data_IF_904526112960
#
_entry.id   IF_904526112960
#
_cell.length_a   1.000
_cell.length_b   1.000
_cell.length_c   1.000
_cell.angle_alpha   90.00
_cell.angle_beta   90.00
_cell.angle_gamma   90.00
#
_symmetry.space_group_name_H-M   'P 1'
#
loop_
_entity.id
_entity.type
_entity.pdbx_description
1 polymer ?
#
# COMPACT_ATOMS: atom_id res chain seq x y z
N UNK A 1 -11.96 -4.66 -4.07
CA UNK A 1 -12.01 -3.68 -2.88
C UNK A 1 -11.15 -3.43 -2.50
N UNK A 2 -10.32 -1.77 -2.64
CA UNK A 2 -9.31 -1.39 -1.95
C UNK A 2 -8.86 -1.16 -0.17
N UNK A 3 -7.68 -1.29 -0.44
CA UNK A 3 -7.37 -1.09 1.52
C UNK A 3 -5.82 -0.81 1.13
N UNK A 4 -5.79 0.22 1.88
CA UNK A 4 -4.71 1.25 2.18
C UNK A 4 -4.54 2.09 2.93
N UNK A 5 -3.19 2.57 3.36
CA UNK A 5 -2.79 3.58 4.29
C UNK A 5 -1.36 3.41 4.25
N UNK A 6 -1.11 4.73 4.75
CA UNK A 6 0.40 5.40 5.05
C UNK A 6 1.23 3.95 5.52
N UNK A 7 2.35 4.26 5.57
CA UNK A 7 3.57 3.36 6.35
C UNK A 7 3.80 3.93 7.58
N UNK A 8 3.94 3.04 8.50
CA UNK A 8 4.52 3.97 9.58
C UNK A 8 5.42 2.46 10.52
N UNK A 9 6.80 3.20 10.81
CA UNK A 9 8.12 1.48 11.05
C UNK A 9 7.83 0.61 10.53
N UNK A 10 8.13 1.10 8.81
CA UNK A 10 7.62 -0.28 8.03
C UNK A 10 6.30 -0.99 7.65
N UNK A 11 5.61 -0.60 8.63
CA UNK A 11 3.95 -1.39 8.76
C UNK A 11 2.99 -0.44 8.34
N UNK A 12 1.96 -1.24 7.54
CA UNK A 12 0.84 -0.83 7.18
C UNK A 12 -0.04 -0.26 8.68
N UNK A 13 -0.54 0.83 8.59
CA UNK A 13 -1.39 1.88 9.78
C UNK A 13 -2.15 0.28 10.38
N UNK A 14 -1.70 0.48 12.24
CA UNK A 14 -2.66 -0.73 12.56
C UNK A 14 -4.62 -0.61 12.74
N UNK A 15 -4.87 0.44 12.63
CA UNK A 15 -6.48 0.44 12.61
C UNK A 15 -6.58 0.14 11.01
N UNK A 16 -6.07 0.39 10.09
CA UNK A 16 -6.17 -1.16 8.76
C UNK A 16 -6.16 -2.30 8.91
N UNK A 17 -4.99 -2.63 9.52
CA UNK A 17 -4.90 -4.20 10.18
C UNK A 17 -5.49 -5.12 10.78
N UNK A 18 -6.19 -4.34 12.02
CA UNK A 18 -6.99 -4.19 13.25
C UNK A 18 -8.19 -4.26 12.06
N UNK A 19 -8.79 -3.80 11.62
CA UNK A 19 -10.37 -3.81 10.89
C UNK A 19 -9.75 -4.95 9.91
N UNK A 20 -9.24 -5.14 8.93
CA UNK A 20 -9.17 -6.64 8.59
C UNK A 20 -9.21 -7.80 9.11
N UNK A 21 -8.76 -7.80 9.91
CA UNK A 21 -8.50 -9.03 11.22
C UNK A 21 -10.13 -9.07 11.70
N UNK A 22 -11.04 -8.02 12.26
CA UNK A 22 -12.36 -8.12 12.32
C UNK A 22 -13.07 -8.35 11.04
N UNK A 23 -12.93 -8.24 9.82
CA UNK A 23 -13.71 -8.98 8.75
C UNK A 23 -14.32 -10.12 9.14
N UNK A 24 -15.07 -10.90 8.39
CA UNK A 24 -15.92 -12.13 8.63
C UNK A 24 -14.85 -12.25 7.50
N UNK A 25 -15.15 -13.75 6.81
CA UNK A 25 -13.77 -14.37 5.71
C UNK A 25 -14.92 -14.22 4.87
N UNK A 26 -13.90 -13.21 3.99
CA UNK A 26 -14.55 -12.66 2.87
C UNK A 26 -14.45 -13.31 1.17
N UNK A 27 -15.33 -13.32 0.04
CA UNK A 27 -14.84 -13.56 -1.27
C UNK A 27 -15.08 -12.16 -1.96
N UNK A 28 -14.41 -12.65 -2.77
CA UNK A 28 -14.23 -11.56 -3.95
C UNK A 28 -12.89 -10.50 -3.90
N UNK A 29 -12.82 -9.94 -5.02
CA UNK A 29 -11.31 -9.16 -5.39
C UNK A 29 -10.79 -8.12 -4.19
N UNK A 30 -9.60 -8.05 -3.99
CA UNK A 30 -9.36 -7.09 -3.17
C UNK A 30 -7.89 -6.61 -4.02
N UNK A 31 -7.50 -5.28 -3.55
CA UNK A 31 -5.99 -4.71 -3.72
C UNK A 31 -5.70 -4.21 -2.57
N UNK A 32 -4.33 -4.16 -2.24
CA UNK A 32 -4.05 -2.79 -1.23
C UNK A 32 -2.76 -2.15 -2.35
N UNK A 33 -3.11 -0.98 -1.54
CA UNK A 33 -1.69 0.07 -1.53
C UNK A 33 -1.71 1.26 -0.56
N UNK A 34 -0.27 1.82 -0.77
CA UNK A 34 0.23 2.60 0.79
C UNK A 34 1.44 3.50 0.04
N UNK A 35 0.92 4.27 0.99
CA UNK A 35 1.96 5.74 0.76
C UNK A 35 3.18 5.56 1.32
N UNK A 36 4.58 6.12 1.38
CA UNK A 36 5.46 5.62 2.21
C UNK A 36 6.88 7.23 2.26
N UNK A 37 7.15 7.07 3.18
CA UNK A 37 8.61 8.21 3.32
C UNK A 37 9.54 7.08 3.10
N UNK A 38 9.98 6.08 3.46
CA UNK A 38 11.06 5.41 3.12
C UNK A 38 10.85 4.42 1.75
N UNK A 39 11.54 4.28 1.33
CA UNK A 39 11.03 3.30 -0.34
C UNK A 39 10.98 1.37 0.48
N UNK A 40 10.24 0.43 -0.51
CA UNK A 40 10.18 -0.69 0.48
C UNK A 40 11.35 -1.30 0.19
N UNK A 41 11.87 -2.45 1.05
CA UNK A 41 12.71 -3.33 0.79
C UNK A 41 11.97 -4.70 -0.37
N UNK A 42 12.59 -4.84 -1.52
CA UNK A 42 11.93 -5.64 -2.48
C UNK A 42 11.71 -7.52 -1.53
N UNK A 43 12.56 -7.78 -0.95
CA UNK A 43 12.55 -8.66 -0.24
C UNK A 43 11.42 -8.54 1.24
N UNK A 44 10.99 -7.82 1.35
CA UNK A 44 10.11 -7.37 2.25
C UNK A 44 9.10 -6.59 2.54
N UNK A 45 8.50 -6.19 1.21
CA UNK A 45 6.99 -5.37 0.84
C UNK A 45 6.33 -5.10 1.97
N UNK A 46 6.04 -3.29 2.56
CA UNK A 46 5.31 -2.85 3.35
C UNK A 46 3.81 -3.46 3.70
N UNK A 47 3.24 -4.44 1.94
CA UNK A 47 2.20 -4.64 1.58
C UNK A 47 2.05 -5.59 1.95
N UNK A 48 3.38 -6.84 2.40
CA UNK A 48 2.93 -7.98 2.10
C UNK A 48 2.10 -8.69 3.28
N UNK A 49 2.30 -8.16 4.48
CA UNK A 49 1.19 -9.11 5.60
C UNK A 49 -0.12 -8.93 5.60
N UNK A 50 -0.52 -7.57 4.59
CA UNK A 50 -1.70 -6.99 4.53
C UNK A 50 -2.33 -7.90 3.79
N UNK A 51 -1.41 -8.45 2.45
CA UNK A 51 -2.40 -9.23 1.61
C UNK A 51 -2.25 -10.85 1.76
N UNK A 52 -1.02 -11.15 2.89
CA UNK A 52 -1.15 -11.98 3.40
C UNK A 52 -2.44 -12.36 3.86
N UNK A 53 -2.41 -11.58 4.91
CA UNK A 53 -4.37 -11.17 5.97
C UNK A 53 -5.52 -11.22 5.06
N UNK A 54 -5.24 -10.94 4.30
CA UNK A 54 -6.39 -10.50 2.75
C UNK A 54 -7.09 -12.04 2.45
N UNK A 55 -5.74 -13.05 2.06
CA UNK A 55 -6.07 -13.81 1.31
C UNK A 55 -6.71 -14.97 2.48
N UNK A 56 -6.01 -15.11 3.55
CA UNK A 56 -6.68 -15.85 4.66
C UNK A 56 -7.75 -15.41 5.07
N UNK A 57 -8.24 -14.14 4.71
CA UNK A 57 -9.77 -14.02 4.82
C UNK A 57 -10.25 -14.76 3.67
N UNK A 58 -9.95 -15.63 2.90
CA UNK A 58 -10.93 -15.36 1.41
C UNK A 58 -10.85 -14.74 0.07
N UNK A 59 -10.08 -13.30 0.36
CA UNK A 59 -10.05 -12.24 -0.52
C UNK A 59 -9.37 -13.07 -1.79
N UNK A 60 -9.64 -12.61 -3.11
CA UNK A 60 -8.54 -12.80 -4.43
C UNK A 60 -7.96 -11.60 -4.75
N UNK A 61 -6.98 -11.24 -3.76
CA UNK A 61 -5.86 -10.38 -3.94
C UNK A 61 -5.41 -10.02 -5.45
N UNK A 62 -5.83 -9.31 -6.44
CA UNK A 62 -4.98 -8.81 -7.48
C UNK A 62 -3.83 -8.04 -7.43
N UNK A 63 -3.62 -7.51 -6.43
CA UNK A 63 -2.25 -6.64 -6.61
C UNK A 63 -1.85 -5.71 -5.66
N UNK A 64 -0.91 -5.27 -5.27
CA UNK A 64 -0.36 -4.19 -4.32
C UNK A 64 0.22 -2.88 -4.68
N UNK A 65 0.28 -1.59 -4.86
CA UNK A 65 0.85 -0.28 -5.42
C UNK A 65 1.56 0.37 -3.99
N UNK A 66 2.55 1.14 -4.13
CA UNK A 66 3.00 1.84 -3.25
C UNK A 66 3.83 2.83 -3.67
N UNK A 67 3.90 4.26 -3.40
CA UNK A 67 4.65 4.91 -3.43
C UNK A 67 4.62 6.39 -2.74
N UNK A 68 5.66 7.13 -3.12
CA UNK A 68 6.73 7.92 -2.32
C UNK A 68 5.45 8.92 -1.47
N UNK A 69 5.83 9.54 -0.21
CA UNK A 69 4.88 10.54 0.07
C UNK A 69 6.07 11.75 0.97
N UNK A 70 5.64 12.87 0.94
CA UNK A 70 5.75 13.75 1.69
C UNK A 70 6.06 12.87 3.13
N UNK A 71 6.91 12.99 4.09
CA UNK A 71 7.31 12.65 5.21
C UNK A 71 8.36 13.55 6.33
N UNK A 72 7.78 13.77 7.74
CA UNK A 72 7.79 14.69 8.27
C UNK A 72 8.50 13.88 9.66
N UNK A 73 8.91 12.53 9.63
CA UNK A 73 8.63 11.53 11.19
C UNK A 73 10.50 11.84 11.33
N UNK A 74 10.27 12.10 12.81
CA UNK A 74 11.45 12.39 13.48
C UNK A 74 12.37 13.20 13.15
N UNK A 75 13.50 12.08 12.49
CA UNK A 75 14.88 13.00 12.36
C UNK A 75 14.79 13.86 11.06
N UNK A 76 13.70 13.20 10.37
CA UNK A 76 13.39 13.90 8.91
C UNK A 76 13.11 15.41 8.65
N UNK A 77 12.15 15.94 10.52
CA UNK A 77 10.92 17.04 10.39
C UNK A 77 12.53 18.02 10.75
N UNK A 78 13.50 17.82 11.18
CA UNK A 78 15.10 18.85 11.63
C UNK A 78 15.08 19.43 10.20
N UNK A 79 14.99 18.59 8.79
CA UNK A 79 15.83 19.35 7.76
C UNK A 79 14.30 19.41 6.71
N UNK A 80 13.35 19.91 7.74
CA UNK A 80 11.74 20.31 6.68
C UNK A 80 11.23 19.03 6.02
N UNK A 81 11.73 17.27 6.11
CA UNK A 81 11.00 16.27 5.73
C UNK A 81 11.79 16.13 4.56
N UNK A 82 11.25 14.44 4.05
CA UNK A 82 11.59 14.18 2.57
C UNK A 82 10.32 14.11 1.80
N UNK A 83 10.70 13.61 0.59
CA UNK A 83 10.06 13.90 -0.72
C UNK A 83 8.81 15.10 -0.78
N UNK A 84 9.04 15.73 -0.39
CA UNK A 84 8.55 17.36 0.01
C UNK A 84 7.43 17.44 -1.37
N UNK A 85 7.78 17.27 -2.72
CA UNK A 85 6.88 16.97 -3.95
C UNK A 85 6.28 15.79 -3.98
N UNK A 86 6.12 15.22 -3.14
CA UNK A 86 5.40 13.69 -3.61
C UNK A 86 4.38 13.19 -2.50
N UNK A 87 3.31 12.69 -3.27
CA UNK A 87 2.86 12.16 -4.54
C UNK A 87 2.91 13.02 -5.27
N UNK A 88 3.64 12.93 -6.66
CA UNK A 88 3.72 13.94 -7.98
C UNK A 88 3.04 13.56 -9.39
N UNK A 89 3.23 13.64 -10.25
CA UNK A 89 2.65 13.46 -11.22
C UNK A 89 2.88 12.03 -11.56
N UNK A 90 4.45 11.84 -11.16
CA UNK A 90 4.44 10.59 -12.18
C UNK A 90 4.29 9.19 -10.78
N UNK A 91 3.79 9.80 -9.49
CA UNK A 91 3.31 8.70 -9.02
C UNK A 91 1.88 8.29 -9.06
N UNK A 92 1.41 9.57 -9.66
CA UNK A 92 0.07 9.11 -10.32
C UNK A 92 -0.55 8.44 -11.59
N UNK A 93 0.82 8.77 -12.30
CA UNK A 93 0.99 8.17 -13.75
C UNK A 93 0.74 6.77 -13.19
N UNK A 94 2.16 6.05 -12.46
CA UNK A 94 1.71 4.58 -11.92
C UNK A 94 0.54 4.46 -10.79
N UNK A 95 -0.49 5.12 -10.72
CA UNK A 95 -1.11 4.63 -9.69
C UNK A 95 -2.18 4.28 -10.88
N UNK A 96 -2.33 5.13 -11.68
CA UNK A 96 -2.97 5.09 -12.88
C UNK A 96 -2.80 3.58 -13.47
N UNK A 97 -1.91 3.38 -13.90
CA UNK A 97 -1.45 2.36 -14.54
C UNK A 97 -1.54 0.80 -13.92
N UNK A 98 -1.40 1.09 -12.77
CA UNK A 98 -1.67 0.06 -11.64
C UNK A 98 -3.22 0.00 -11.42
N UNK A 99 -4.42 0.97 -11.51
CA UNK A 99 -5.83 0.86 -11.75
C UNK A 99 -6.28 0.23 -12.87
N UNK A 100 -5.73 0.75 -14.19
CA UNK A 100 -5.63 0.00 -15.23
C UNK A 100 -5.49 -1.32 -15.40
N UNK A 101 -4.06 -1.75 -15.00
CA UNK A 101 -4.18 -3.73 -15.17
C UNK A 101 -5.37 -3.91 -13.86
N UNK A 102 -5.77 -3.55 -12.94
CA UNK A 102 -6.63 -4.07 -11.85
C UNK A 102 -7.87 -4.26 -12.54
N UNK A 103 -8.10 -3.26 -13.23
CA UNK A 103 -9.76 -3.22 -14.28
C UNK A 103 -9.37 -4.19 -15.35
N UNK A 104 -8.63 -4.68 -16.25
CA UNK A 104 -7.96 -5.29 -17.02
C UNK A 104 -8.06 -7.08 -16.63
N UNK A 105 -8.20 -6.96 -15.54
CA UNK A 105 -8.45 -8.55 -14.74
C UNK A 105 -6.78 -9.12 -14.78
N UNK A 106 -5.71 -8.25 -14.97
CA UNK A 106 -4.36 -8.31 -15.16
C UNK A 106 -4.06 -8.49 -13.59
N UNK A 107 -3.18 -9.49 -13.23
CA UNK A 107 -2.59 -9.77 -11.77
C UNK A 107 -1.47 -8.44 -11.55
N UNK A 108 -1.50 -7.67 -10.99
CA UNK A 108 -0.29 -6.85 -10.80
C UNK A 108 0.86 -7.34 -10.20
N UNK A 109 1.92 -7.64 -10.75
CA UNK A 109 2.99 -8.21 -9.98
C UNK A 109 3.64 -6.82 -9.35
N UNK A 110 4.26 -7.67 -8.24
CA UNK A 110 5.02 -6.45 -6.90
C UNK A 110 5.96 -6.11 -8.20
#
# INVERSE_FOLDING_TARGET
MGFGSGVFYSRLHPRLTDFVKALPTGRGRAFVFATSGLPEIPLAPFTRPLVQLLEGKGFDVAGSFSCRAFDTWAPFKLVGGINKQRPNVEDLAAARVFAERLRDGKQART
#
